data_IF_391020864811
#
_entry.id   IF_391020864811
#
_cell.length_a   1.000
_cell.length_b   1.000
_cell.length_c   1.000
_cell.angle_alpha   90.00
_cell.angle_beta   90.00
_cell.angle_gamma   90.00
#
_symmetry.space_group_name_H-M   'P 1'
#
loop_
_entity.id
_entity.type
_entity.pdbx_description
1 polymer ?
#
# COMPACT_ATOMS: atom_id res chain seq x y z
N UNK A 1 5.79 -1.25 -18.20
CA UNK A 1 6.15 -2.22 -18.00
C UNK A 1 6.74 -3.38 -19.22
N UNK A 2 6.08 -3.48 -20.54
CA UNK A 2 6.84 -3.49 -21.05
C UNK A 2 8.40 -2.97 -22.06
N UNK A 3 7.21 -1.66 -22.19
CA UNK A 3 8.25 -0.83 -22.39
C UNK A 3 9.69 -0.24 -21.66
N UNK A 4 9.33 -0.01 -20.43
CA UNK A 4 10.00 0.04 -19.09
C UNK A 4 11.14 -1.55 -19.30
N UNK A 5 10.85 -2.37 -19.50
CA UNK A 5 11.71 -3.93 -19.77
C UNK A 5 12.68 -3.49 -20.73
N UNK A 6 11.87 -3.46 -21.53
CA UNK A 6 12.45 -3.02 -23.18
C UNK A 6 13.48 -2.04 -22.96
N UNK A 7 13.47 -0.90 -22.20
CA UNK A 7 14.26 -0.04 -22.20
C UNK A 7 15.81 -0.31 -21.15
N UNK A 8 15.28 -0.98 -20.21
CA UNK A 8 16.75 -1.29 -19.22
C UNK A 8 17.39 -2.31 -20.14
N UNK A 9 16.70 -3.24 -20.83
CA UNK A 9 17.80 -3.85 -21.93
C UNK A 9 18.63 -3.47 -22.47
N UNK A 10 18.00 -2.40 -22.78
CA UNK A 10 18.70 -1.58 -24.15
C UNK A 10 19.80 -1.18 -23.25
N UNK A 11 19.52 -0.25 -22.28
CA UNK A 11 19.80 0.73 -21.42
C UNK A 11 21.51 0.14 -21.15
N UNK A 12 21.36 -0.90 -20.58
CA UNK A 12 22.31 -1.67 -19.38
C UNK A 12 22.97 -2.34 -21.01
N UNK A 13 22.82 -2.97 -22.34
CA UNK A 13 23.31 -3.25 -23.32
C UNK A 13 24.42 -2.28 -23.98
N UNK A 14 23.85 -0.62 -23.58
CA UNK A 14 24.37 0.21 -24.05
C UNK A 14 25.80 0.69 -23.08
N UNK A 15 25.40 0.63 -22.03
CA UNK A 15 26.26 1.08 -20.90
C UNK A 15 27.43 0.13 -20.77
N UNK A 16 27.27 -1.68 -21.24
CA UNK A 16 27.98 -2.53 -20.93
C UNK A 16 28.76 -2.40 -22.36
N UNK A 17 28.23 -1.84 -23.66
CA UNK A 17 29.21 -1.51 -24.58
C UNK A 17 30.37 -0.46 -24.64
N UNK A 18 29.73 0.27 -24.00
CA UNK A 18 30.62 1.44 -23.67
C UNK A 18 31.76 1.25 -22.66
N UNK A 19 31.48 0.27 -21.45
CA UNK A 19 32.65 -0.15 -20.51
C UNK A 19 33.67 -0.95 -21.77
N UNK A 20 32.90 -1.63 -22.48
CA UNK A 20 34.06 -2.65 -23.00
C UNK A 20 34.93 -1.65 -24.27
N UNK A 21 34.22 -0.74 -24.76
CA UNK A 21 35.23 0.39 -25.68
C UNK A 21 36.06 0.92 -24.80
N UNK A 22 35.54 1.46 -23.42
CA UNK A 22 36.80 2.37 -22.34
C UNK A 22 37.90 1.28 -21.66
N UNK A 23 37.31 0.12 -21.56
CA UNK A 23 38.67 -0.82 -20.91
C UNK A 23 39.60 -1.41 -21.68
N UNK A 24 41.15 -2.27 -21.26
CA UNK A 24 41.60 -2.48 -22.28
C UNK A 24 41.12 -4.07 -21.62
N UNK A 25 41.24 -4.34 -23.38
CA UNK A 25 40.71 -5.74 -24.13
C UNK A 25 41.80 -7.12 -23.05
N UNK A 26 42.75 -6.79 -22.36
CA UNK A 26 43.26 -7.29 -21.59
C UNK A 26 43.06 -8.35 -19.91
N UNK A 27 41.96 -7.58 -19.47
CA UNK A 27 41.75 -7.96 -18.50
C UNK A 27 39.81 -7.67 -18.49
N UNK A 28 39.38 -9.03 -17.26
CA UNK A 28 38.25 -8.75 -17.08
C UNK A 28 37.74 -7.71 -15.79
N UNK A 29 37.40 -6.04 -15.94
CA UNK A 29 37.51 -5.07 -14.98
C UNK A 29 36.67 -5.84 -14.26
N UNK A 30 36.55 -5.36 -13.44
CA UNK A 30 34.85 -5.19 -12.33
C UNK A 30 33.92 -4.22 -12.93
N UNK A 31 34.20 -3.72 -13.28
CA UNK A 31 32.95 -2.65 -14.14
C UNK A 31 32.64 -3.56 -15.12
N UNK A 32 33.21 -4.27 -15.98
CA UNK A 32 32.35 -4.71 -16.99
C UNK A 32 32.16 -6.29 -16.60
N UNK A 33 32.45 -6.90 -15.07
CA UNK A 33 31.82 -8.24 -14.42
C UNK A 33 30.24 -7.21 -14.16
N UNK A 34 29.88 -6.41 -13.88
CA UNK A 34 28.88 -5.28 -12.94
C UNK A 34 27.53 -5.13 -13.88
N UNK A 35 28.40 -4.21 -15.43
CA UNK A 35 27.66 -4.35 -16.34
C UNK A 35 27.14 -5.37 -16.98
N UNK A 36 27.76 -6.47 -17.08
CA UNK A 36 27.26 -7.69 -17.43
C UNK A 36 26.31 -8.22 -16.77
N UNK A 37 26.55 -8.33 -15.22
CA UNK A 37 25.25 -8.38 -14.48
C UNK A 37 24.66 -8.02 -14.53
N UNK A 38 24.52 -5.69 -14.52
CA UNK A 38 22.99 -5.71 -14.91
C UNK A 38 22.66 -6.16 -16.43
N UNK A 39 22.76 -6.39 -17.46
CA UNK A 39 22.02 -6.74 -18.26
C UNK A 39 21.64 -8.22 -17.91
N UNK A 40 22.49 -8.78 -17.49
CA UNK A 40 21.34 -10.61 -17.42
C UNK A 40 20.22 -10.16 -16.50
N UNK A 41 20.34 -9.47 -15.29
CA UNK A 41 19.39 -8.96 -14.69
C UNK A 41 18.47 -8.41 -15.33
N UNK A 42 18.50 -7.51 -16.11
CA UNK A 42 17.11 -6.84 -17.15
C UNK A 42 16.83 -8.12 -17.91
N UNK A 43 17.21 -8.52 -18.38
CA UNK A 43 16.84 -10.12 -19.68
C UNK A 43 15.85 -10.63 -18.70
N UNK A 44 16.11 -10.96 -17.22
CA UNK A 44 15.37 -12.03 -16.42
C UNK A 44 14.26 -11.08 -16.22
N UNK A 45 14.47 -10.41 -15.83
CA UNK A 45 13.09 -9.32 -15.74
C UNK A 45 12.31 -9.61 -16.84
N UNK A 46 12.75 -8.96 -17.91
CA UNK A 46 11.90 -8.71 -19.08
C UNK A 46 11.66 -9.89 -19.71
N UNK A 47 11.79 -11.26 -19.18
CA UNK A 47 11.64 -13.05 -19.25
C UNK A 47 10.03 -13.23 -18.32
N UNK A 48 10.28 -12.25 -17.15
CA UNK A 48 9.02 -12.72 -16.06
C UNK A 48 8.16 -11.48 -16.24
N UNK A 49 8.03 -10.92 -17.43
CA UNK A 49 6.69 -9.92 -17.70
C UNK A 49 5.57 -10.66 -17.77
N UNK A 50 4.35 -10.29 -17.19
CA UNK A 50 3.16 -10.68 -17.59
C UNK A 50 2.86 -11.12 -19.02
N UNK A 51 2.06 -12.36 -18.70
CA UNK A 51 1.76 -12.46 -20.23
C UNK A 51 0.56 -11.92 -20.90
N UNK A 52 -0.23 -11.22 -20.05
CA UNK A 52 -1.73 -10.38 -20.72
C UNK A 52 -1.55 -9.12 -19.77
N UNK A 53 -2.62 -8.48 -20.06
CA UNK A 53 -2.50 -6.70 -18.85
C UNK A 53 -3.92 -7.40 -17.73
N UNK A 54 -4.47 -8.95 -17.70
CA UNK A 54 -4.91 -8.96 -16.84
C UNK A 54 -4.01 -9.67 -15.89
N UNK A 55 -2.89 -10.68 -16.26
CA UNK A 55 -1.80 -11.12 -15.15
C UNK A 55 -1.03 -10.05 -14.76
N UNK A 56 -0.83 -8.57 -15.37
CA UNK A 56 -0.47 -7.66 -15.44
C UNK A 56 -0.71 -6.90 -13.89
N UNK A 57 -2.22 -6.89 -13.80
CA UNK A 57 -3.13 -5.90 -13.31
C UNK A 57 -3.11 -7.48 -11.74
N UNK A 58 -3.10 -8.11 -11.91
CA UNK A 58 -3.25 -9.32 -10.77
C UNK A 58 -1.88 -9.01 -9.83
N UNK A 59 -0.35 -8.82 -10.77
CA UNK A 59 0.48 -8.65 -10.12
C UNK A 59 0.85 -7.68 -9.08
N UNK A 60 0.02 -6.52 -10.03
CA UNK A 60 0.31 -5.28 -9.30
C UNK A 60 -0.43 -4.99 -8.53
N UNK A 61 -2.17 -5.66 -8.23
CA UNK A 61 -2.74 -5.91 -6.92
C UNK A 61 -2.28 -6.41 -6.03
N UNK A 62 -1.62 -7.82 -6.31
CA UNK A 62 -0.73 -8.58 -5.21
C UNK A 62 0.22 -7.79 -4.67
N UNK A 63 0.90 -7.42 -5.46
CA UNK A 63 2.23 -6.02 -4.48
C UNK A 63 1.87 -5.63 -3.56
N UNK A 64 0.86 -4.77 -4.09
CA UNK A 64 0.16 -3.70 -2.86
C UNK A 64 -0.43 -4.21 -2.02
N UNK A 65 -1.18 -5.67 -1.96
CA UNK A 65 -2.00 -6.04 -1.29
C UNK A 65 -0.61 -6.84 -0.08
N UNK A 66 0.51 -6.47 -0.61
CA UNK A 66 1.87 -7.36 0.33
C UNK A 66 2.03 -6.15 0.75
N UNK A 67 2.67 -4.59 0.75
CA UNK A 67 2.70 -3.94 1.19
C UNK A 67 1.74 -3.22 2.15
N UNK A 68 0.38 -3.59 2.06
CA UNK A 68 -0.52 -3.29 2.66
C UNK A 68 -0.64 -4.30 4.03
N UNK A 69 -0.42 -5.49 3.64
CA UNK A 69 -0.03 -6.66 4.71
C UNK A 69 1.38 -6.26 5.79
N UNK A 70 2.24 -5.82 5.32
CA UNK A 70 3.43 -5.59 5.82
C UNK A 70 3.68 -4.25 7.06
N UNK A 71 2.31 -3.61 6.23
CA UNK A 71 2.13 -2.28 7.06
C UNK A 71 1.32 -2.17 8.42
N UNK A 72 0.21 -3.19 8.09
CA UNK A 72 -0.80 -3.62 8.74
C UNK A 72 -0.08 -4.60 10.19
N UNK A 73 0.69 -5.60 9.96
CA UNK A 73 1.48 -5.79 10.84
C UNK A 73 2.17 -5.69 11.31
N UNK A 74 3.28 -4.64 10.77
CA UNK A 74 4.06 -3.74 11.45
C UNK A 74 3.38 -2.85 13.20
N UNK A 75 2.48 -1.94 12.28
CA UNK A 75 1.68 -1.44 13.22
C UNK A 75 0.86 -1.67 14.48
N UNK A 76 0.19 -3.22 14.30
CA UNK A 76 -0.12 -4.27 14.89
C UNK A 76 1.11 -4.54 16.30
N UNK A 77 1.75 -4.59 15.23
CA UNK A 77 3.55 -5.15 16.75
C UNK A 77 3.91 -4.34 17.23
N UNK A 78 3.76 -2.63 16.83
CA UNK A 78 3.66 -1.70 17.98
C UNK A 78 3.08 -1.19 18.74
N UNK A 79 1.89 -1.69 18.60
CA UNK A 79 0.62 -1.38 19.31
C UNK A 79 0.99 -2.24 20.56
N UNK A 80 1.20 -3.49 20.36
CA UNK A 80 1.44 -4.18 21.33
C UNK A 80 2.74 -3.86 22.19
N UNK A 81 3.55 -3.69 21.58
CA UNK A 81 5.22 -2.86 22.16
C UNK A 81 4.97 -1.61 22.74
N UNK A 82 4.11 -1.15 22.36
CA UNK A 82 4.20 0.53 22.59
C UNK A 82 2.72 0.81 24.06
N UNK A 83 2.62 -0.52 24.92
CA UNK A 83 1.79 0.05 25.65
C UNK A 83 3.38 0.50 26.96
N UNK A 84 2.75 1.58 27.59
CA UNK A 84 3.70 1.90 28.67
C UNK A 84 3.52 1.19 30.07
N UNK A 85 4.74 0.63 30.43
CA UNK A 85 5.15 -0.27 31.36
C UNK A 85 4.64 0.47 32.53
N UNK A 86 4.26 1.69 33.06
CA UNK A 86 3.93 2.27 34.30
C UNK A 86 2.57 2.76 34.23
N UNK A 87 2.20 2.66 32.98
CA UNK A 87 0.22 2.94 32.74
C UNK A 87 -0.08 2.40 34.38
N UNK A 88 -0.47 1.42 34.68
CA UNK A 88 -1.21 0.34 35.74
C UNK A 88 -1.15 0.64 36.59
N UNK A 89 0.47 2.01 37.02
CA UNK A 89 0.92 2.06 38.61
C UNK A 89 0.29 3.53 38.87
N UNK A 90 0.22 4.69 37.85
CA UNK A 90 0.07 5.86 38.06
C UNK A 90 -1.31 6.28 38.47
N UNK A 91 -2.67 5.31 38.89
CA UNK A 91 -3.53 6.26 39.76
C UNK A 91 -3.31 7.16 40.87
N UNK A 92 -2.04 7.21 41.05
CA UNK A 92 -1.72 8.25 42.18
C UNK A 92 -0.94 9.11 41.74
N UNK A 93 -1.90 10.37 41.83
CA UNK A 93 -1.74 11.79 41.30
C UNK A 93 -0.41 12.91 41.91
N UNK A 94 0.31 12.16 42.74
CA UNK A 94 1.45 12.88 43.80
C UNK A 94 3.06 12.69 43.54
N UNK A 95 3.20 11.51 42.48
CA UNK A 95 4.39 11.77 42.01
C UNK A 95 4.93 12.48 40.26
N UNK A 96 5.14 12.94 40.27
CA UNK A 96 5.16 14.04 39.30
C UNK A 96 6.27 13.43 38.31
N UNK A 97 6.21 12.61 38.40
CA UNK A 97 6.69 11.67 36.68
C UNK A 97 6.17 11.97 35.61
N UNK A 98 6.11 12.69 35.02
CA UNK A 98 5.58 13.03 33.66
C UNK A 98 6.31 12.14 32.79
N UNK A 99 5.48 11.16 32.61
CA UNK A 99 6.15 10.34 31.46
C UNK A 99 6.12 10.34 30.39
N UNK A 100 7.14 10.30 29.50
CA UNK A 100 7.58 10.68 28.09
C UNK A 100 6.51 10.29 26.92
N UNK A 101 5.69 12.02 27.26
CA UNK A 101 4.40 11.86 26.08
C UNK A 101 5.09 11.45 24.49
N UNK A 102 6.21 11.32 24.62
CA UNK A 102 6.94 11.61 23.15
C UNK A 102 7.23 10.44 22.45
N UNK A 103 6.81 9.23 23.69
CA UNK A 103 7.50 7.64 23.52
C UNK A 103 5.95 6.82 23.13
N UNK A 104 5.11 7.20 24.24
CA UNK A 104 3.80 6.79 24.13
C UNK A 104 2.46 6.79 24.05
N UNK A 105 1.40 6.60 23.34
CA UNK A 105 -0.02 6.81 23.14
C UNK A 105 -0.85 7.17 24.49
N UNK A 106 -1.05 8.38 24.79
CA UNK A 106 -1.76 8.97 25.41
C UNK A 106 -3.41 8.22 25.58
N UNK A 107 -4.34 8.28 26.05
CA UNK A 107 -5.75 7.61 25.81
C UNK A 107 -6.46 8.34 25.13
N UNK A 108 -6.23 9.60 24.49
CA UNK A 108 -6.59 10.01 23.53
C UNK A 108 -6.44 9.57 22.10
N UNK A 109 -4.92 9.06 21.99
CA UNK A 109 -4.60 9.03 20.90
C UNK A 109 -5.33 7.32 20.92
N UNK A 110 -5.04 6.46 21.56
CA UNK A 110 -5.49 5.22 21.88
C UNK A 110 -7.16 4.94 21.12
N UNK A 111 -8.04 6.05 21.50
CA UNK A 111 -9.29 6.32 20.68
C UNK A 111 -9.31 5.96 19.54
N UNK A 112 -8.35 6.83 18.90
CA UNK A 112 -8.23 6.72 17.28
C UNK A 112 -7.23 5.64 16.67
N UNK A 113 -6.66 4.72 17.32
CA UNK A 113 -6.06 3.80 17.00
C UNK A 113 -7.13 2.74 16.60
N UNK A 114 -7.89 2.56 17.26
CA UNK A 114 -8.90 1.22 16.95
C UNK A 114 -9.86 1.61 15.09
N UNK A 115 -10.15 2.77 14.91
CA UNK A 115 -10.87 2.70 13.79
C UNK A 115 -10.34 3.15 12.83
N UNK A 116 -8.44 3.74 12.94
CA UNK A 116 -7.63 3.91 12.26
C UNK A 116 -7.07 2.34 11.63
N UNK A 117 -6.52 1.18 12.69
CA UNK A 117 -6.35 0.17 12.32
C UNK A 117 -7.45 -0.33 11.79
N UNK A 118 -8.97 -0.07 11.25
CA UNK A 118 -10.19 -0.67 10.83
C UNK A 118 -10.11 -0.12 9.36
N UNK A 119 -10.13 0.85 9.17
CA UNK A 119 -9.57 1.20 7.83
C UNK A 119 -8.30 0.58 7.31
N UNK A 120 -7.32 0.40 7.63
CA UNK A 120 -5.99 -0.44 7.52
C UNK A 120 -6.61 -1.92 6.71
N UNK A 121 -7.30 -2.29 8.06
CA UNK A 121 -7.42 -3.77 7.99
C UNK A 121 -8.79 -4.09 6.64
N UNK A 122 -9.29 -2.48 6.28
CA UNK A 122 -10.55 -2.66 4.81
C UNK A 122 -9.46 -2.38 4.22
N UNK A 123 -8.51 -1.82 4.06
CA UNK A 123 -7.65 -1.94 2.52
C UNK A 123 -7.19 -3.35 2.30
N UNK A 124 -6.85 -3.74 3.17
CA UNK A 124 -6.33 -5.29 2.86
C UNK A 124 -7.45 -6.00 2.38
N UNK A 125 -8.63 -5.92 3.43
CA UNK A 125 -9.46 -6.61 2.38
C UNK A 125 -10.01 -6.07 1.35
N UNK A 126 -10.06 -4.93 0.83
CA UNK A 126 -10.72 -4.26 -0.58
C UNK A 126 -9.82 -4.99 -1.57
N UNK A 127 -8.36 -5.24 -1.48
CA UNK A 127 -7.41 -5.14 -2.06
C UNK A 127 -7.62 -7.14 -2.54
N UNK A 128 -7.52 -7.50 -1.13
CA UNK A 128 -8.04 -9.01 -1.58
C UNK A 128 -9.52 -9.77 -2.30
N UNK A 129 -10.28 -8.60 -2.08
CA UNK A 129 -11.27 -8.99 -2.95
C UNK A 129 -11.65 -8.35 -4.53
N UNK A 130 -10.55 -6.79 -4.51
CA UNK A 130 -10.36 -6.94 -6.14
C UNK A 130 -9.41 -7.63 -6.49
N UNK A 131 -8.74 -7.98 -6.31
CA UNK A 131 -7.59 -9.18 -6.42
C UNK A 131 -8.36 -10.29 -7.14
N UNK A 132 -9.41 -10.84 -6.13
CA UNK A 132 -10.41 -12.10 -6.57
C UNK A 132 -10.89 -12.10 -7.97
N UNK A 133 -11.55 -11.02 -7.50
CA UNK A 133 -12.57 -10.97 -9.12
C UNK A 133 -11.94 -10.17 -10.39
N UNK A 134 -10.72 -10.04 -10.21
CA UNK A 134 -9.74 -9.82 -11.44
C UNK A 134 -9.11 -10.81 -11.90
N UNK A 135 -8.87 -11.97 -10.86
CA UNK A 135 -8.12 -13.17 -11.28
C UNK A 135 -9.63 -14.00 -11.74
N UNK A 136 -10.45 -13.94 -11.40
CA UNK A 136 -11.79 -14.53 -12.21
C UNK A 136 -12.41 -14.25 -13.23
N UNK A 137 -12.58 -12.54 -12.99
CA UNK A 137 -13.75 -12.19 -14.30
C UNK A 137 -13.07 -11.40 -15.59
N UNK A 138 -11.32 -10.76 -14.82
CA UNK A 138 -10.66 -10.23 -15.61
C UNK A 138 -10.56 -10.68 -16.91
N UNK A 139 -10.97 -9.54 -17.87
CA UNK A 139 -11.04 -9.97 -19.17
C UNK A 139 -10.62 -8.61 -19.98
N UNK A 140 -9.06 -9.39 -21.56
CA UNK A 140 -8.16 -8.04 -22.00
C UNK A 140 -9.01 -8.61 -23.34
N UNK A 141 -10.27 -9.14 -23.39
CA UNK A 141 -10.26 -8.93 -25.05
C UNK A 141 -11.01 -7.54 -26.22
N UNK A 142 -11.02 -6.63 -25.74
CA UNK A 142 -11.24 -5.66 -25.63
C UNK A 142 -10.56 -4.29 -25.03
N UNK A 143 -10.88 -3.11 -25.99
CA UNK A 143 -10.39 -1.91 -25.51
C UNK A 143 -10.96 -1.22 -24.30
N UNK A 144 -12.19 -1.15 -24.31
CA UNK A 144 -13.24 -1.08 -22.96
C UNK A 144 -12.47 -1.85 -21.57
N UNK A 145 -11.97 -3.14 -22.15
CA UNK A 145 -12.21 -4.06 -20.68
C UNK A 145 -10.45 -4.43 -20.18
N UNK A 146 -9.84 -3.38 -21.30
CA UNK A 146 -8.23 -2.99 -20.96
C UNK A 146 -8.25 -2.11 -20.21
N UNK A 147 -8.93 -1.32 -20.48
CA UNK A 147 -9.38 0.52 -19.89
C UNK A 147 -9.47 0.46 -18.48
N UNK A 148 -10.78 -0.68 -18.34
CA UNK A 148 -11.12 -1.13 -16.79
C UNK A 148 -10.31 -1.50 -15.75
N UNK A 149 -9.52 -2.20 -16.47
CA UNK A 149 -8.43 -3.14 -15.92
C UNK A 149 -7.30 -2.06 -15.49
N UNK A 150 -7.05 -1.04 -16.14
CA UNK A 150 -6.14 -0.13 -15.92
C UNK A 150 -6.51 0.75 -15.14
N UNK A 151 -7.57 1.63 -15.44
CA UNK A 151 -7.94 1.78 -14.08
C UNK A 151 -8.48 1.34 -12.68
N UNK A 152 -8.23 0.06 -12.49
CA UNK A 152 -8.55 -0.51 -11.34
C UNK A 152 -6.86 -0.60 -10.66
N UNK A 153 -6.15 -0.97 -12.03
CA UNK A 153 -4.63 -0.91 -11.30
C UNK A 153 -3.93 0.77 -10.79
N UNK A 154 -4.43 1.82 -11.58
CA UNK A 154 -4.16 2.89 -11.19
C UNK A 154 -4.18 3.53 -9.93
N UNK A 155 -5.65 2.78 -9.83
CA UNK A 155 -6.39 3.60 -8.23
C UNK A 155 -6.05 2.65 -7.13
N UNK A 156 -5.71 1.48 -7.52
CA UNK A 156 -5.25 0.40 -6.30
C UNK A 156 -3.52 1.17 -5.98
N UNK A 157 -3.18 1.29 -6.62
CA UNK A 157 -1.69 2.18 -6.58
C UNK A 157 -1.39 2.96 -5.64
N UNK A 158 -2.91 3.74 -5.24
CA UNK A 158 -2.91 4.81 -4.14
C UNK A 158 -2.70 4.37 -2.81
N UNK A 159 -3.50 3.19 -2.65
CA UNK A 159 -3.79 2.36 -1.48
C UNK A 159 -2.79 2.36 -0.97
N UNK A 160 -1.36 1.72 -1.35
CA UNK A 160 -0.23 1.46 -0.26
C UNK A 160 0.08 2.91 0.05
N UNK A 161 0.22 4.34 -0.39
CA UNK A 161 0.91 5.38 -0.02
C UNK A 161 -0.11 6.12 1.01
N UNK A 162 -1.56 5.79 1.04
CA UNK A 162 -2.50 6.32 1.72
C UNK A 162 -2.66 5.51 3.07
N UNK A 163 -2.16 4.11 3.05
CA UNK A 163 -1.92 3.46 4.19
C UNK A 163 -0.63 3.58 4.78
N UNK A 164 0.32 3.98 4.12
CA UNK A 164 1.27 4.52 4.87
C UNK A 164 1.78 5.47 5.36
N UNK A 165 1.31 6.64 4.67
CA UNK A 165 0.83 8.26 5.81
C UNK A 165 -0.05 7.67 6.88
N UNK A 166 -1.46 7.13 6.71
CA UNK A 166 -1.78 6.81 7.82
C UNK A 166 -1.12 6.24 8.87
N UNK A 167 -0.35 4.99 8.68
CA UNK A 167 0.20 4.20 10.04
C UNK A 167 1.43 5.75 10.15
N UNK A 168 2.24 5.83 9.76
CA UNK A 168 3.38 6.97 9.86
C UNK A 168 2.98 7.96 11.08
N UNK A 169 1.55 8.55 10.35
CA UNK A 169 1.14 9.53 11.62
C UNK A 169 0.13 8.88 12.95
N UNK A 170 -0.31 7.69 12.70
CA UNK A 170 -0.46 6.96 14.12
C UNK A 170 0.52 7.11 15.13
N UNK A 171 2.23 7.03 14.54
CA UNK A 171 3.23 6.75 16.29
C UNK A 171 3.38 7.75 16.68
N UNK A 172 3.55 7.82 17.87
CA UNK A 172 3.79 8.90 19.12
C UNK A 172 4.87 9.90 18.68
N UNK A 173 5.32 11.39 18.41
CA UNK A 173 3.84 11.84 19.14
C UNK A 173 2.60 12.16 18.24
N UNK A 174 1.75 11.43 18.61
CA UNK A 174 0.26 11.67 17.62
C UNK A 174 -0.08 12.92 17.18
N UNK A 175 -0.25 13.81 16.18
CA UNK A 175 -0.98 14.22 15.84
C UNK A 175 -2.49 14.01 15.20
N UNK A 176 -3.59 14.34 16.01
CA UNK A 176 -4.72 13.95 15.56
C UNK A 176 -5.22 14.39 14.24
N UNK A 177 -4.96 15.68 14.17
CA UNK A 177 -6.18 16.22 13.24
C UNK A 177 -5.05 15.94 11.88
N UNK A 178 -3.55 15.61 11.63
CA UNK A 178 -2.72 14.64 10.77
C UNK A 178 -3.25 13.37 10.80
N UNK A 179 -3.40 12.42 11.60
CA UNK A 179 -4.29 11.44 11.42
C UNK A 179 -5.60 11.37 10.84
N UNK A 180 -6.53 11.86 11.14
CA UNK A 180 -7.79 12.76 10.73
C UNK A 180 -7.65 13.21 8.97
N UNK A 181 -6.92 13.69 8.45
CA UNK A 181 -6.65 14.25 7.16
C UNK A 181 -6.24 12.72 6.34
N UNK A 182 -5.30 12.14 7.12
CA UNK A 182 -4.39 10.85 6.10
C UNK A 182 -5.95 9.83 6.15
N UNK A 183 -6.46 9.53 7.36
CA UNK A 183 -7.59 8.71 7.38
C UNK A 183 -8.74 8.90 6.38
N UNK A 184 -9.17 10.08 5.97
CA UNK A 184 -9.52 10.80 5.14
C UNK A 184 -9.42 10.45 3.65
N UNK A 185 -8.19 10.73 3.44
CA UNK A 185 -7.67 10.31 2.08
C UNK A 185 -8.39 9.00 1.98
N UNK A 186 -7.70 8.17 2.78
CA UNK A 186 -7.48 6.63 2.61
C UNK A 186 -9.11 6.02 2.48
N UNK A 187 -9.56 6.66 2.95
CA UNK A 187 -11.23 6.24 3.02
C UNK A 187 -11.76 7.08 1.57
N UNK A 188 -11.34 8.13 1.27
CA UNK A 188 -11.81 8.14 -0.41
C UNK A 188 -11.25 7.23 -1.18
N UNK A 189 -9.73 7.24 -1.28
CA UNK A 189 -9.04 5.75 -2.29
C UNK A 189 -9.68 4.96 -1.85
N UNK A 190 -10.37 4.15 -0.89
CA UNK A 190 -10.84 3.29 -0.75
C UNK A 190 -12.65 3.03 -1.61
N UNK A 191 -12.71 4.28 -1.49
CA UNK A 191 -14.67 4.25 -2.06
C UNK A 191 -14.43 4.52 -3.23
N UNK A 192 -13.34 5.15 -3.85
CA UNK A 192 -13.15 5.19 -5.25
C UNK A 192 -12.59 3.62 -6.03
N UNK A 193 -12.02 2.52 -5.42
CA UNK A 193 -11.96 1.80 -5.71
C UNK A 193 -12.73 0.84 -5.41
N UNK A 194 -13.61 0.63 -5.24
CA UNK A 194 -14.91 -0.12 -4.66
C UNK A 194 -15.93 0.66 -6.27
N UNK A 195 -16.21 1.86 -5.88
CA UNK A 195 -17.13 2.08 -6.81
C UNK A 195 -16.53 1.93 -8.24
N UNK A 196 -15.10 2.00 -8.68
CA UNK A 196 -14.63 1.67 -10.23
C UNK A 196 -14.91 0.36 -10.57
N UNK A 197 -14.19 -0.77 -8.96
CA UNK A 197 -14.44 -1.80 -9.30
C UNK A 197 -16.41 -2.30 -9.63
N UNK A 198 -16.80 -1.80 -8.82
CA UNK A 198 -18.41 -1.99 -9.04
C UNK A 198 -19.10 -1.94 -10.71
N UNK A 199 -18.09 -0.70 -10.88
CA UNK A 199 -18.74 -0.43 -12.67
C UNK A 199 -18.21 -1.35 -13.50
N UNK A 200 -17.42 -2.27 -13.78
CA UNK A 200 -16.24 -2.67 -14.27
C UNK A 200 -16.81 -4.47 -14.26
N UNK A 201 -16.58 -4.57 -15.71
CA UNK A 201 -16.81 -5.88 -16.30
C UNK A 201 -16.32 -7.15 -15.23
N UNK A 202 -15.70 -6.97 -14.27
CA UNK A 202 -15.03 -7.77 -13.09
C UNK A 202 -16.13 -7.77 -12.65
N UNK A 203 -16.93 -7.22 -11.98
CA UNK A 203 -18.03 -7.06 -10.89
C UNK A 203 -19.27 -7.60 -11.29
N UNK A 204 -19.56 -9.26 -11.21
CA UNK A 204 -21.03 -9.58 -11.24
C UNK A 204 -21.84 -9.04 -10.59
N UNK A 205 -22.91 -9.25 -10.73
CA UNK A 205 -24.50 -8.99 -9.48
C UNK A 205 -24.09 -9.85 -8.15
N UNK A 206 -23.64 -10.94 -8.24
CA UNK A 206 -23.32 -11.77 -7.26
C UNK A 206 -22.07 -11.21 -6.35
N UNK A 207 -21.28 -10.51 -6.33
CA UNK A 207 -20.12 -10.15 -6.27
C UNK A 207 -20.69 -7.92 -4.95
N UNK A 208 -21.94 -7.41 -5.81
CA UNK A 208 -22.05 -6.66 -4.80
C UNK A 208 -22.35 -6.19 -3.26
N UNK A 209 -22.51 -7.69 -2.93
CA UNK A 209 -22.93 -7.36 -1.70
C UNK A 209 -21.66 -7.47 -0.89
N UNK A 210 -20.23 -7.68 -1.07
CA UNK A 210 -19.04 -7.47 -0.34
C UNK A 210 -18.84 -6.15 -0.72
N UNK A 211 -19.06 -5.13 -2.03
CA UNK A 211 -18.51 -3.93 -2.22
C UNK A 211 -19.46 -3.28 -1.25
N UNK A 212 -20.44 -3.34 -1.15
CA UNK A 212 -21.60 -2.69 0.19
C UNK A 212 -20.85 -2.81 1.43
N UNK A 213 -20.82 -4.08 2.02
CA UNK A 213 -20.04 -4.72 3.15
C UNK A 213 -19.12 -3.29 3.67
N UNK A 214 -17.89 -3.69 2.63
CA UNK A 214 -16.32 -2.93 2.58
C UNK A 214 -16.74 -1.36 2.31
N UNK A 215 -18.01 -0.58 1.95
CA UNK A 215 -18.54 0.86 1.71
C UNK A 215 -18.42 1.04 3.17
N UNK A 216 -19.40 0.32 3.53
CA UNK A 216 -19.79 0.94 5.07
C UNK A 216 -19.24 0.12 6.45
N UNK A 217 -18.16 -0.64 6.55
CA UNK A 217 -17.41 -0.47 7.02
C UNK A 217 -16.13 0.59 6.72
N UNK A 218 -16.11 0.91 5.83
CA UNK A 218 -15.05 2.41 5.69
C UNK A 218 -15.48 3.43 6.30
N UNK A 219 -16.90 3.82 5.94
CA UNK A 219 -17.75 4.83 6.69
C UNK A 219 -17.99 4.87 7.57
N UNK A 220 -17.71 3.57 8.76
CA UNK A 220 -18.28 3.40 9.85
C UNK A 220 -16.79 4.16 10.53
N UNK A 221 -15.96 3.46 10.09
CA UNK A 221 -14.25 4.10 10.76
C UNK A 221 -14.05 5.23 10.23
N UNK A 222 -14.70 5.92 9.58
CA UNK A 222 -14.40 7.11 8.89
C UNK A 222 -15.39 7.81 10.06
N UNK A 223 -16.46 7.67 10.43
CA UNK A 223 -17.61 8.57 11.45
C UNK A 223 -17.40 8.83 12.85
N UNK A 224 -16.47 7.12 13.44
CA UNK A 224 -16.07 7.14 14.89
C UNK A 224 -14.42 8.09 14.32
N UNK A 225 -13.79 8.47 13.51
CA UNK A 225 -12.52 9.16 13.51
C UNK A 225 -13.00 10.59 13.62
N UNK A 226 -13.67 11.24 13.17
CA UNK A 226 -14.71 12.12 13.31
C UNK A 226 -15.41 12.92 14.38
N UNK A 227 -15.82 11.96 15.06
CA UNK A 227 -16.69 11.59 16.41
C UNK A 227 -15.37 11.61 17.38
N UNK A 228 -14.34 11.03 17.51
CA UNK A 228 -13.67 11.20 18.47
C UNK A 228 -12.14 12.48 18.16
N UNK A 229 -12.57 13.17 17.12
CA UNK A 229 -11.73 14.30 16.26
C UNK A 229 -12.61 15.85 16.52
N UNK A 230 -13.86 15.74 16.83
CA UNK A 230 -15.05 16.63 17.03
C UNK A 230 -14.44 18.09 17.64
N UNK A 231 -14.23 17.93 18.71
CA UNK A 231 -13.32 18.73 19.38
C UNK A 231 -12.40 19.20 19.30
N UNK A 232 -11.75 19.23 18.24
CA UNK A 232 -10.34 19.32 18.06
C UNK A 232 -10.69 21.00 17.13
N UNK A 233 -11.99 21.29 16.35
CA UNK A 233 -12.38 22.56 15.78
C UNK A 233 -13.58 23.22 16.58
#
# INVERSE_FOLDING_TARGET
MVRDATTEVVEGMIQLTETILNTPLESLSQEQLISTGSVWEACEQASNLPRDNQAAVVSALAACLGVVKDALEEMEHALVEGRDPYSDIMEDEELGFRGNRDTYWSEADRKLLGPCMGLMKASKACLKKVLGVVKAHGKADSSEQIAQLDDLADIANEISPSVDELALSMYPPMNQLAVRLNAAKLASVLKKVLEITKTSHVCLPSEEGWVQFLTGAVDHNMDKIKNFTQDLF
#
